data_IF_288694446549
#
_entry.id   IF_288694446549
#
_cell.length_a   1.000
_cell.length_b   1.000
_cell.length_c   1.000
_cell.angle_alpha   90.00
_cell.angle_beta   90.00
_cell.angle_gamma   90.00
#
_symmetry.space_group_name_H-M   'P 1'
#
loop_
_entity.id
_entity.type
_entity.pdbx_description
1 polymer ?
#
# COMPACT_ATOMS: atom_id res chain seq x y z
N UNK A 1 1.47 -23.13 1.69
CA UNK A 1 2.27 -21.72 1.95
C UNK A 1 0.84 -20.76 1.97
N UNK A 2 1.27 -19.26 2.30
CA UNK A 2 0.42 -18.54 2.00
C UNK A 2 0.98 -17.67 1.33
N UNK A 3 0.33 -16.70 0.46
CA UNK A 3 0.71 -15.73 -0.93
C UNK A 3 0.01 -14.67 -0.71
N UNK A 4 0.74 -13.33 -1.02
CA UNK A 4 0.43 -12.09 -0.83
C UNK A 4 0.80 -11.39 -2.11
N UNK A 5 -0.25 -10.31 -2.29
CA UNK A 5 0.26 -9.20 -3.20
C UNK A 5 0.68 -8.01 -3.04
N UNK A 6 0.89 -7.03 -3.80
CA UNK A 6 1.77 -5.64 -3.56
C UNK A 6 0.20 -4.62 -4.29
N UNK A 7 -0.14 -3.95 -3.89
CA UNK A 7 -1.16 -2.86 -4.05
C UNK A 7 -0.60 -2.13 -5.10
N UNK A 8 -1.11 -1.74 -6.04
CA UNK A 8 -0.61 -0.46 -7.12
C UNK A 8 -1.16 1.16 -6.48
N UNK A 9 -0.25 1.27 -5.75
CA UNK A 9 -0.26 2.50 -5.06
C UNK A 9 0.84 3.17 -4.99
N UNK A 10 1.89 3.11 -6.08
CA UNK A 10 3.41 3.99 -6.70
C UNK A 10 2.86 3.67 -8.27
N UNK A 11 4.50 4.16 -8.77
CA UNK A 11 4.22 3.95 -10.27
C UNK A 11 3.43 4.73 -11.04
N UNK A 12 3.46 4.51 -12.16
CA UNK A 12 2.91 5.24 -13.00
C UNK A 12 1.31 4.73 -13.33
N UNK A 13 1.11 3.41 -12.53
CA UNK A 13 -0.41 3.11 -11.94
C UNK A 13 -0.86 3.07 -10.78
N UNK A 14 -0.24 3.91 -10.50
CA UNK A 14 -1.09 4.54 -9.27
C UNK A 14 -2.13 4.77 -9.08
N UNK A 15 -4.12 4.41 -8.66
CA UNK A 15 -5.10 4.95 -9.15
C UNK A 15 -5.55 4.37 -7.82
N UNK A 16 -6.72 5.32 -7.20
CA UNK A 16 -7.59 4.81 -6.32
C UNK A 16 -8.58 3.14 -6.49
N UNK A 17 -8.79 3.52 -7.72
CA UNK A 17 -9.55 2.45 -8.73
C UNK A 17 -8.76 1.43 -8.71
N UNK A 18 -6.99 1.08 -9.34
CA UNK A 18 -6.36 0.56 -8.81
C UNK A 18 -6.13 -0.32 -7.84
N UNK A 19 -6.27 0.11 -6.73
CA UNK A 19 -6.10 -0.10 -5.09
C UNK A 19 -7.39 -0.90 -5.13
N UNK A 20 -8.25 -0.02 -5.38
CA UNK A 20 -9.84 -1.05 -5.11
C UNK A 20 -9.89 -2.25 -5.86
N UNK A 21 -9.78 -2.38 -7.22
CA UNK A 21 -9.80 -3.77 -7.99
C UNK A 21 -8.69 -4.54 -7.75
N UNK A 22 -7.53 -4.42 -7.56
CA UNK A 22 -6.70 -5.05 -6.73
C UNK A 22 -6.98 -5.84 -5.71
N UNK A 23 -7.09 -4.77 -4.58
CA UNK A 23 -7.70 -5.93 -3.34
C UNK A 23 -9.02 -6.54 -3.49
N UNK A 24 -10.23 -6.33 -4.05
CA UNK A 24 -11.36 -7.18 -4.24
C UNK A 24 -11.04 -8.64 -4.95
N UNK A 25 -9.53 -8.63 -5.91
CA UNK A 25 -9.89 -9.64 -6.71
C UNK A 25 -8.41 -10.20 -5.91
N UNK A 26 -8.09 -9.93 -5.07
CA UNK A 26 -6.87 -10.68 -3.88
C UNK A 26 -7.83 -11.18 -2.92
N UNK A 27 -8.58 -10.53 -2.49
CA UNK A 27 -9.43 -11.12 -1.74
C UNK A 27 -10.48 -12.49 -2.38
N UNK A 28 -10.87 -12.49 -3.46
CA UNK A 28 -12.12 -12.80 -4.39
C UNK A 28 -10.95 -14.49 -4.65
N UNK A 29 -9.72 -14.27 -5.05
CA UNK A 29 -8.92 -15.23 -5.01
C UNK A 29 -8.19 -15.83 -4.06
N UNK A 30 -8.31 -15.72 -2.87
CA UNK A 30 -8.19 -16.17 -1.74
C UNK A 30 -6.48 -16.04 -1.41
N UNK A 31 -6.35 -14.82 -2.02
CA UNK A 31 -4.76 -14.68 -1.31
C UNK A 31 -4.95 -14.24 0.17
N UNK A 32 -3.45 -14.65 0.75
CA UNK A 32 -3.80 -14.89 2.40
C UNK A 32 -3.56 -12.92 2.36
N UNK A 33 -2.80 -12.18 1.81
CA UNK A 33 -2.40 -11.00 2.19
C UNK A 33 -2.31 -9.37 0.86
N UNK A 34 -2.60 -8.40 0.95
CA UNK A 34 -2.05 -7.28 0.43
C UNK A 34 -0.95 -6.38 0.84
N UNK A 35 -0.35 -5.96 0.47
CA UNK A 35 1.08 -5.00 1.13
C UNK A 35 0.74 -3.39 -0.08
N UNK A 36 1.79 -2.81 0.99
CA UNK A 36 1.94 -1.29 0.81
C UNK A 36 3.40 -0.91 1.03
N UNK A 37 3.79 -0.37 0.61
CA UNK A 37 5.16 0.32 1.09
C UNK A 37 5.41 1.88 1.17
N UNK A 38 5.89 2.08 2.47
CA UNK A 38 6.16 3.35 2.84
C UNK A 38 7.44 4.35 1.95
N UNK A 39 7.00 5.50 0.72
CA UNK A 39 7.66 6.56 0.44
C UNK A 39 7.15 8.10 0.88
N UNK A 40 7.73 8.87 1.25
CA UNK A 40 7.21 9.88 1.73
C UNK A 40 7.54 11.23 0.18
N UNK A 41 8.22 10.46 -0.67
CA UNK A 41 8.64 11.33 -1.94
C UNK A 41 9.36 10.62 -3.06
N UNK A 42 10.01 11.47 -3.71
CA UNK A 42 9.71 10.83 -5.26
C UNK A 42 11.18 11.49 -5.70
N UNK A 43 12.32 11.40 -5.46
CA UNK A 43 13.73 11.97 -6.44
C UNK A 43 12.74 12.48 -7.67
N UNK A 44 13.77 13.80 -8.17
CA UNK A 44 13.40 14.00 -9.56
C UNK A 44 13.83 12.90 -10.61
N UNK A 45 15.44 12.57 -10.70
CA UNK A 45 15.49 11.72 -11.10
C UNK A 45 14.78 10.17 -11.37
N UNK A 46 14.07 10.01 -10.27
CA UNK A 46 13.24 8.86 -10.13
C UNK A 46 11.92 8.62 -10.64
N UNK A 47 11.20 9.87 -10.76
CA UNK A 47 9.83 9.95 -11.42
C UNK A 47 9.07 9.25 -12.26
N UNK A 48 10.76 9.01 -13.88
CA UNK A 48 9.73 8.10 -14.79
C UNK A 48 9.78 6.61 -14.28
N UNK A 49 10.13 6.77 -13.25
CA UNK A 49 10.69 4.90 -12.42
C UNK A 49 9.53 4.64 -11.82
N UNK A 50 9.01 5.59 -11.01
CA UNK A 50 8.49 5.30 -9.52
C UNK A 50 6.91 6.41 -9.98
N UNK A 51 6.63 7.52 -10.71
CA UNK A 51 5.69 8.18 -10.60
C UNK A 51 6.20 9.74 -9.98
N UNK A 52 5.46 10.72 -9.88
CA UNK A 52 5.16 11.42 -8.77
C UNK A 52 4.92 11.71 -7.92
N UNK A 53 4.61 10.77 -7.13
CA UNK A 53 4.00 10.84 -5.86
C UNK A 53 4.04 9.36 -5.36
N UNK A 54 3.66 9.10 -4.21
CA UNK A 54 3.12 7.61 -3.71
C UNK A 54 1.83 8.20 -3.10
N UNK A 55 0.98 7.09 -2.65
CA UNK A 55 -0.64 7.23 -1.99
C UNK A 55 0.39 6.93 -0.35
N UNK A 56 0.24 7.72 0.66
CA UNK A 56 0.28 7.68 1.73
C UNK A 56 -0.28 6.22 1.96
N UNK A 57 1.02 5.09 2.87
CA UNK A 57 0.50 4.00 3.63
C UNK A 57 -0.79 3.80 4.06
N UNK A 58 -0.73 4.30 5.23
CA UNK A 58 -1.63 4.33 6.22
C UNK A 58 -2.65 4.79 5.86
N UNK A 59 -3.13 5.68 4.82
CA UNK A 59 -4.15 6.23 4.47
C UNK A 59 -5.10 4.65 3.14
N UNK A 60 -4.11 4.29 2.32
CA UNK A 60 -4.05 3.40 1.46
C UNK A 60 -4.80 2.58 2.99
N UNK A 61 -4.32 1.50 3.71
CA UNK A 61 -4.21 0.41 4.76
C UNK A 61 -5.57 0.87 5.10
N UNK A 62 -6.01 1.87 5.48
CA UNK A 62 -7.23 2.23 5.94
C UNK A 62 -8.91 2.73 5.19
N UNK A 63 -8.06 2.81 3.64
CA UNK A 63 -8.89 3.02 2.86
C UNK A 63 -9.07 1.25 2.67
N UNK A 64 -8.24 0.38 2.42
CA UNK A 64 -8.40 -1.13 2.20
C UNK A 64 -8.92 -2.10 3.00
N UNK A 65 -8.98 -1.63 4.47
CA UNK A 65 -9.58 -2.06 5.32
C UNK A 65 -10.65 -1.84 5.32
N UNK A 66 -11.67 -1.06 4.82
CA UNK A 66 -12.44 -0.73 4.84
C UNK A 66 -13.63 -1.72 3.52
N UNK A 67 -12.73 -1.79 2.41
CA UNK A 67 -13.25 -2.59 1.29
C UNK A 67 -13.31 -4.05 1.51
N UNK A 68 -12.67 -4.61 2.52
CA UNK A 68 -12.28 -5.94 2.52
C UNK A 68 -12.13 -6.74 3.85
N UNK A 69 -12.74 -7.77 3.95
CA UNK A 69 -13.43 -8.19 5.12
C UNK A 69 -12.16 -9.76 5.14
N UNK A 70 -11.47 -10.30 4.60
CA UNK A 70 -10.50 -11.75 5.06
C UNK A 70 -9.26 -11.38 4.54
N UNK A 71 -8.81 -10.41 3.41
CA UNK A 71 -7.39 -10.41 3.20
C UNK A 71 -7.39 -9.75 4.38
N UNK A 72 -5.30 -10.09 4.91
CA UNK A 72 -4.62 -9.71 5.92
C UNK A 72 -3.99 -8.39 5.08
N UNK A 73 -3.96 -7.39 5.80
CA UNK A 73 -3.14 -5.97 5.70
C UNK A 73 -2.00 -5.97 5.66
N UNK A 74 -0.68 -5.51 5.06
CA UNK A 74 0.74 -5.41 5.39
C UNK A 74 1.70 -4.98 4.81
N UNK A 75 2.30 -4.17 6.16
CA UNK A 75 3.83 -3.14 5.14
C UNK A 75 4.86 -3.79 4.76
N UNK A 76 5.32 -3.54 3.61
CA UNK A 76 6.41 -3.89 3.14
C UNK A 76 7.17 -2.51 2.48
N UNK A 77 7.85 -1.42 3.42
CA UNK A 77 8.36 -1.87 4.78
C UNK A 77 7.51 -0.39 5.54
N UNK A 78 7.41 0.15 6.67
CA UNK A 78 7.41 1.21 7.39
C UNK A 78 8.80 1.48 7.32
N UNK A 79 8.74 2.88 7.04
CA UNK A 79 10.47 3.46 7.16
C UNK A 79 10.26 4.28 8.27
N UNK A 80 10.60 3.32 9.92
CA UNK A 80 10.52 4.39 10.68
C UNK A 80 11.25 5.43 10.69
N UNK A 81 12.27 5.77 10.99
CA UNK A 81 13.17 7.18 10.70
C UNK A 81 12.51 8.11 10.12
N UNK A 82 11.47 8.05 9.32
CA UNK A 82 11.16 8.61 8.58
C UNK A 82 9.50 9.55 8.55
N UNK A 83 9.23 9.09 9.82
CA UNK A 83 8.22 8.87 10.91
C UNK A 83 7.85 9.19 12.00
N UNK A 84 7.45 9.63 12.48
CA UNK A 84 6.51 10.17 14.38
C UNK A 84 6.48 8.29 14.61
N UNK A 85 7.31 8.05 15.81
CA UNK A 85 7.25 6.66 15.97
C UNK A 85 5.67 7.22 16.74
N UNK A 86 5.38 7.73 17.78
CA UNK A 86 4.00 7.63 18.48
C UNK A 86 2.82 7.91 17.33
N UNK A 87 3.30 8.57 16.23
CA UNK A 87 2.23 8.53 15.61
C UNK A 87 1.49 7.16 14.74
N UNK A 88 2.77 6.74 14.19
CA UNK A 88 3.18 5.42 13.75
C UNK A 88 2.39 4.60 14.44
N UNK A 89 2.49 4.09 16.09
CA UNK A 89 2.18 3.61 16.78
C UNK A 89 1.08 3.54 17.58
N UNK A 90 0.00 4.83 16.95
CA UNK A 90 -1.35 5.05 17.74
C UNK A 90 -2.39 4.04 17.23
N UNK A 91 -3.29 3.78 17.93
CA UNK A 91 -4.44 2.70 18.08
C UNK A 91 -5.78 3.72 17.44
#
# INVERSE_FOLDING_TARGET
MKFGIMLPHYRQVASTQGIYRIAQEAESMGFHSVWVSDHIAVPDQDVERYGKGYYDLFSVLGYVSAITQRVSLGTSIVILPLRNPLHTAQV
#
